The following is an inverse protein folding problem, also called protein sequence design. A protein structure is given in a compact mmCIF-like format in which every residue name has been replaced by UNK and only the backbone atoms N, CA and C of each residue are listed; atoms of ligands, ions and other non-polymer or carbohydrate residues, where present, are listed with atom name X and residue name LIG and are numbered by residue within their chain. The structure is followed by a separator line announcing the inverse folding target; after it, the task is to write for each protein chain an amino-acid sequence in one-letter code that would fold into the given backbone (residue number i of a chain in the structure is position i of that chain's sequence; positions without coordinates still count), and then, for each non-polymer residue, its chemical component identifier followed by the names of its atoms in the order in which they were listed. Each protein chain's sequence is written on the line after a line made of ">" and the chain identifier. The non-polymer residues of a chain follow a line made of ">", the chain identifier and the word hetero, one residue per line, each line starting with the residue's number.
data_IF_158367810583
#
_entry.id   IF_158367810583
#
_cell.length_a   1.000
_cell.length_b   1.000
_cell.length_c   1.000
_cell.angle_alpha   90.00
_cell.angle_beta   90.00
_cell.angle_gamma   90.00
#
_symmetry.space_group_name_H-M   'P 1'
#
loop_
_entity.id
_entity.type
_entity.pdbx_description
1 polymer ?
#
# COMPACT_ATOMS: atom_id res chain seq x y z
N UNK A 1 -32.29 -4.68 5.10
CA UNK A 1 -30.94 -4.67 5.79
C UNK A 1 -30.10 -3.61 4.97
N UNK A 2 -29.50 -3.21 5.73
CA UNK A 2 -28.49 -1.85 5.36
C UNK A 2 -26.93 -2.95 5.03
N UNK A 3 -26.87 -3.07 3.66
CA UNK A 3 -25.38 -3.60 3.54
C UNK A 3 -24.46 -2.10 3.76
N UNK A 4 -23.63 -2.59 5.17
CA UNK A 4 -22.53 -1.12 5.57
C UNK A 4 -21.82 -0.81 3.53
N UNK A 5 -21.59 0.35 3.48
CA UNK A 5 -20.60 0.07 2.17
C UNK A 5 -19.34 0.02 2.17
N UNK A 6 -19.11 -1.26 1.87
CA UNK A 6 -17.81 -2.12 1.93
C UNK A 6 -16.79 -0.88 1.35
N UNK A 7 -15.92 -0.87 1.75
CA UNK A 7 -14.55 0.48 1.50
C UNK A 7 -14.97 0.10 0.12
N UNK A 8 -15.07 1.12 -0.62
CA UNK A 8 -14.92 1.57 -2.35
C UNK A 8 -13.64 1.79 -2.50
N UNK A 9 -12.86 0.92 -2.86
CA UNK A 9 -11.30 1.39 -3.28
C UNK A 9 -11.72 2.13 -4.71
N UNK A 10 -11.59 3.85 -4.89
CA UNK A 10 -11.86 4.41 -5.74
C UNK A 10 -10.12 3.97 -6.82
N UNK A 11 -9.18 3.79 -6.45
CA UNK A 11 -8.03 3.68 -7.05
C UNK A 11 -8.32 2.03 -8.39
N UNK A 12 -7.39 2.26 -9.15
CA UNK A 12 -7.81 1.30 -10.23
C UNK A 12 -7.03 -0.49 -9.81
N UNK A 13 -7.28 -1.41 -9.93
CA UNK A 13 -7.01 -2.24 -9.18
C UNK A 13 -5.60 -2.88 -9.80
N UNK A 14 -4.39 -2.19 -9.75
CA UNK A 14 -2.96 -1.86 -9.87
C UNK A 14 -2.02 -3.35 -8.67
N UNK A 15 -2.83 -3.46 -7.37
CA UNK A 15 -2.35 -4.49 -6.61
C UNK A 15 -2.16 -5.94 -7.24
N UNK A 16 -3.38 -6.17 -7.60
CA UNK A 16 -3.06 -7.46 -8.48
C UNK A 16 -1.82 -7.74 -9.63
N UNK A 17 -1.74 -6.26 -10.62
CA UNK A 17 -0.90 -6.20 -11.40
C UNK A 17 0.47 -6.06 -10.98
N UNK A 18 1.00 -5.47 -10.25
CA UNK A 18 2.18 -5.90 -9.41
C UNK A 18 2.56 -7.01 -8.35
N UNK A 19 1.46 -7.70 -8.15
CA UNK A 19 1.66 -8.60 -6.76
C UNK A 19 3.09 -9.65 -7.30
N UNK A 20 3.68 -9.83 -6.19
CA UNK A 20 5.09 -10.50 -6.39
C UNK A 20 6.42 -10.19 -7.38
N UNK A 21 6.06 -8.69 -7.94
CA UNK A 21 6.87 -8.37 -8.83
C UNK A 21 7.83 -7.13 -7.67
N UNK A 22 9.35 -7.23 -7.73
CA UNK A 22 10.01 -6.59 -6.74
C UNK A 22 10.47 -5.10 -7.75
N UNK A 23 9.63 -4.06 -6.91
CA UNK A 23 9.71 -2.92 -7.67
C UNK A 23 10.31 -1.60 -6.65
N UNK A 24 10.57 -0.56 -6.79
CA UNK A 24 10.93 1.00 -6.11
C UNK A 24 9.85 1.32 -5.34
N UNK A 25 9.68 2.05 -4.42
CA UNK A 25 8.45 2.45 -4.30
C UNK A 25 9.27 4.74 -5.06
N UNK A 26 8.30 4.70 -5.77
CA UNK A 26 8.68 6.28 -6.60
C UNK A 26 7.81 7.55 -5.50
N UNK A 27 6.77 7.03 -5.36
CA UNK A 27 6.35 8.20 -4.55
C UNK A 27 5.31 7.46 -3.22
N UNK A 28 4.94 8.33 -2.13
CA UNK A 28 3.99 8.16 -0.95
C UNK A 28 2.71 9.21 -1.11
N UNK A 29 1.71 9.32 -1.16
CA UNK A 29 0.79 9.96 -1.13
C UNK A 29 -0.41 10.04 0.00
N UNK A 30 -0.32 11.22 1.04
CA UNK A 30 -1.46 10.51 2.10
C UNK A 30 -2.52 11.51 1.91
N UNK A 31 -3.86 11.16 1.75
CA UNK A 31 -5.05 11.94 2.10
C UNK A 31 -6.23 11.37 2.92
N UNK A 32 -7.09 12.77 2.84
CA UNK A 32 -8.32 12.76 4.26
C UNK A 32 -9.21 12.69 3.24
N UNK A 33 -9.92 11.54 3.12
CA UNK A 33 -11.38 11.00 3.04
C UNK A 33 -12.34 11.86 4.15
N UNK A 34 -13.69 12.68 4.07
CA UNK A 34 -14.13 13.08 4.94
C UNK A 34 -15.23 12.26 4.22
N UNK A 35 -15.69 10.93 4.69
CA UNK A 35 -16.73 10.58 4.40
C UNK A 35 -17.40 9.52 5.77
N UNK A 36 -18.28 10.38 6.31
CA UNK A 36 -18.56 9.84 7.29
C UNK A 36 -18.10 9.34 8.44
N UNK A 37 -17.23 9.86 8.97
CA UNK A 37 -15.81 9.81 9.70
C UNK A 37 -14.50 9.50 9.03
N UNK A 38 -14.01 10.49 9.58
CA UNK A 38 -12.27 10.05 9.11
C UNK A 38 -11.61 8.74 8.31
N UNK A 39 -11.75 8.59 6.99
CA UNK A 39 -10.91 7.83 6.73
C UNK A 39 -9.77 8.15 6.01
N UNK A 40 -8.35 8.49 6.66
CA UNK A 40 -6.90 8.55 6.37
C UNK A 40 -6.89 7.50 5.41
N UNK A 41 -6.32 8.05 4.03
CA UNK A 41 -5.82 6.92 3.37
C UNK A 41 -4.19 6.90 2.74
N UNK A 42 -3.71 6.56 2.23
CA UNK A 42 -2.57 6.43 1.49
C UNK A 42 -2.06 5.54 0.42
N UNK A 43 -1.36 5.82 -0.18
CA UNK A 43 -1.47 5.26 -1.98
C UNK A 43 0.24 5.24 -1.74
N UNK A 44 0.72 4.04 -2.76
CA UNK A 44 1.98 4.27 -3.43
C UNK A 44 2.35 4.48 -4.40
N UNK A 45 3.28 4.61 -5.05
CA UNK A 45 3.15 4.92 -6.82
C UNK A 45 4.93 3.89 -6.92
N UNK A 46 4.71 2.46 -7.61
CA UNK A 46 5.97 1.78 -7.57
C UNK A 46 6.52 2.55 -8.99
N UNK A 47 8.42 2.27 -9.08
CA UNK A 47 8.72 2.48 -10.31
C UNK A 47 8.67 1.56 -11.69
N UNK A 48 8.37 1.96 -12.87
CA UNK A 48 8.28 0.68 -13.68
C UNK A 48 8.78 0.89 -14.90
N UNK A 49 10.23 1.08 -15.13
CA UNK A 49 10.82 1.72 -16.21
C UNK A 49 11.28 3.11 -16.26
N UNK A 50 11.06 3.40 -17.10
CA UNK A 50 11.41 5.18 -16.97
C UNK A 50 9.48 5.98 -16.61
N UNK A 51 8.68 5.29 -15.92
CA UNK A 51 7.44 5.21 -15.71
C UNK A 51 7.42 5.27 -14.22
N UNK A 52 6.27 5.67 -13.84
CA UNK A 52 5.59 5.40 -12.58
C UNK A 52 3.79 4.55 -13.01
N UNK A 53 4.11 3.69 -12.00
CA UNK A 53 2.44 3.30 -11.83
C UNK A 53 1.81 4.17 -11.58
N UNK A 54 0.27 3.90 -11.68
CA UNK A 54 -0.91 4.38 -10.97
C UNK A 54 -1.04 4.11 -9.57
N UNK A 55 -1.60 4.79 -8.63
CA UNK A 55 -1.64 5.07 -7.15
C UNK A 55 -2.15 3.63 -6.66
N UNK A 56 -1.28 2.82 -5.93
CA UNK A 56 -1.79 1.60 -5.47
C UNK A 56 -2.12 2.08 -3.78
N UNK A 57 -3.61 1.88 -3.69
CA UNK A 57 -4.38 1.89 -2.41
C UNK A 57 -3.61 1.18 -1.31
N UNK A 58 -3.28 1.40 -0.02
CA UNK A 58 -2.56 0.18 1.22
C UNK A 58 -4.17 0.35 1.72
N UNK A 59 -4.60 -1.05 2.23
CA UNK A 59 -5.06 -1.29 2.89
C UNK A 59 -5.48 -0.56 4.35
N UNK A 60 -6.07 -0.27 4.87
CA UNK A 60 -6.11 0.82 5.84
C UNK A 60 -7.18 0.71 6.56
N UNK A 61 -7.47 -0.21 7.46
CA UNK A 61 -8.44 -0.21 8.62
C UNK A 61 -8.19 0.62 10.08
N UNK A 62 -8.41 1.85 9.69
CA UNK A 62 -8.60 2.95 10.84
C UNK A 62 -8.15 2.81 12.09
N UNK A 63 -7.80 1.82 12.66
CA UNK A 63 -7.53 1.58 14.11
C UNK A 63 -6.44 0.95 14.38
N UNK A 64 -5.85 0.14 13.67
CA UNK A 64 -5.16 -0.96 13.72
C UNK A 64 -3.39 -0.33 13.72
N UNK A 65 -2.58 -1.06 14.87
CA UNK A 65 -1.23 -0.63 15.24
C UNK A 65 -0.51 -1.40 13.80
N UNK A 66 -1.44 -2.36 13.26
CA UNK A 66 -0.82 -3.16 12.13
C UNK A 66 -0.87 -1.85 11.04
N UNK A 67 -1.30 -0.88 10.43
CA UNK A 67 -1.41 -0.32 9.88
C UNK A 67 0.36 0.80 9.95
N UNK A 68 0.24 0.73 11.11
CA UNK A 68 1.52 1.61 11.65
C UNK A 68 2.84 1.23 11.22
N UNK A 69 2.78 -0.09 11.28
CA UNK A 69 3.87 -1.11 11.07
C UNK A 69 4.03 -0.73 9.14
N UNK A 70 3.06 -1.05 8.35
CA UNK A 70 3.16 -1.07 7.18
C UNK A 70 3.36 0.37 7.08
N UNK A 71 2.87 1.37 7.84
CA UNK A 71 3.58 2.93 7.09
C UNK A 71 4.95 2.50 7.09
N UNK A 72 5.15 2.62 8.16
CA UNK A 72 6.51 2.25 8.95
C UNK A 72 7.64 2.28 8.17
N UNK A 73 7.17 0.98 7.54
CA UNK A 73 7.83 -0.63 6.21
C UNK A 73 8.00 0.66 5.13
N UNK A 74 6.60 1.01 4.60
CA UNK A 74 6.99 1.81 3.32
C UNK A 74 7.52 2.66 3.41
N UNK A 75 7.64 3.82 4.53
CA UNK A 75 8.26 4.93 4.92
C UNK A 75 9.96 4.59 4.87
N UNK A 76 10.30 3.76 5.29
CA UNK A 76 11.60 2.40 5.20
C UNK A 76 11.83 2.50 4.19
N UNK A 77 11.35 1.82 3.11
CA UNK A 77 11.80 1.54 2.04
C UNK A 77 11.81 2.58 0.93
N UNK A 78 10.84 3.58 0.92
CA UNK A 78 11.03 4.59 0.47
C UNK A 78 12.54 5.36 0.24
N UNK A 79 12.65 5.84 1.79
CA UNK A 79 13.95 6.84 2.03
C UNK A 79 15.04 6.08 1.45
N UNK A 80 15.31 4.38 2.01
CA UNK A 80 16.52 4.01 1.29
C UNK A 80 16.44 3.48 0.25
N UNK A 81 15.55 3.76 -0.80
CA UNK A 81 15.40 2.79 -1.86
C UNK A 81 15.62 1.45 -2.15
N UNK A 82 14.65 0.90 -0.88
CA UNK A 82 14.76 -0.76 -0.89
C UNK A 82 13.54 -1.30 -1.92
N UNK A 83 14.01 -2.31 -2.25
CA UNK A 83 12.70 -3.27 -3.21
C UNK A 83 11.62 -3.58 -2.29
N UNK A 84 10.44 -3.02 -2.68
CA UNK A 84 9.02 -4.04 -2.32
C UNK A 84 8.67 -4.88 -2.57
N UNK A 85 7.85 -5.57 -2.82
CA UNK A 85 6.89 -6.87 -3.01
C UNK A 85 6.00 -7.06 -2.51
N UNK A 86 4.59 -6.67 -3.15
CA UNK A 86 3.44 -6.97 -2.91
C UNK A 86 2.63 -8.52 -2.40
N UNK A 87 2.86 -8.83 -1.40
CA UNK A 87 2.46 -10.36 -1.20
C UNK A 87 0.84 -10.88 -1.49
N UNK A 88 0.44 -9.52 -1.04
CA UNK A 88 -1.52 -9.81 -0.50
C UNK A 88 -1.94 -8.60 -1.05
N UNK A 89 -3.29 -9.02 -1.80
CA UNK A 89 -3.92 -7.77 -2.35
C UNK A 89 -5.44 -8.04 -1.66
N UNK A 90 -5.98 -6.79 -0.82
CA UNK A 90 -7.57 -7.12 -0.09
C UNK A 90 -8.35 -6.32 -0.98
N UNK A 91 -9.79 -5.72 -1.02
CA UNK A 91 -10.09 -4.92 -2.35
C UNK A 91 -9.33 -3.68 -2.64
N UNK A 92 -8.57 -4.82 -3.88
CA UNK A 92 -7.98 -4.24 -4.95
C UNK A 92 -6.73 -3.37 -4.07
N UNK A 93 -6.56 -3.13 -2.54
CA UNK A 93 -5.87 -2.35 -1.90
C UNK A 93 -4.29 -3.82 -1.55
N UNK A 94 -2.81 -2.75 -1.00
CA UNK A 94 -1.77 -4.09 -0.62
C UNK A 94 -2.16 -4.05 0.81
N UNK A 95 -2.55 -5.18 1.20
CA UNK A 95 -3.05 -6.42 2.36
C UNK A 95 -1.65 -6.60 2.66
N UNK A 96 -0.44 -6.93 2.13
CA UNK A 96 0.70 -6.92 2.59
C UNK A 96 1.84 -7.09 1.65
N UNK A 97 3.13 -6.98 2.11
CA UNK A 97 4.25 -6.40 1.66
C UNK A 97 5.20 -6.46 1.92
N UNK A 98 6.13 -7.14 1.47
CA UNK A 98 7.53 -7.62 1.56
C UNK A 98 8.69 -6.27 1.49
N UNK A 99 9.36 -5.88 2.39
CA UNK A 99 10.97 -4.76 1.91
C UNK A 99 12.07 -5.84 2.16
N UNK A 100 12.98 -5.88 1.27
CA UNK A 100 14.64 -6.00 0.92
C UNK A 100 15.40 -4.95 1.34
N UNK A 101 15.59 -5.11 2.90
CA UNK A 101 16.94 -4.74 3.63
C UNK A 101 18.12 -4.81 2.83
N UNK A 102 18.71 -4.79 1.65
CA UNK A 102 20.36 -5.10 1.45
C UNK A 102 20.42 -6.56 2.04
N UNK A 103 19.42 -7.24 1.83
CA UNK A 103 19.33 -9.01 1.79
C UNK A 103 19.21 -9.43 3.33
N UNK A 104 18.22 -8.24 3.64
CA UNK A 104 17.14 -8.89 4.77
C UNK A 104 16.04 -8.44 4.23
N UNK A 105 15.04 -9.31 4.65
CA UNK A 105 13.76 -9.36 4.59
C UNK A 105 12.69 -9.08 5.38
N UNK A 106 12.11 -8.29 5.48
CA UNK A 106 10.82 -7.80 6.67
C UNK A 106 9.28 -8.07 5.62
N UNK A 107 8.60 -8.79 6.41
CA UNK A 107 7.31 -8.68 5.97
C UNK A 107 6.22 -8.60 6.65
N UNK A 108 5.12 -7.60 6.28
CA UNK A 108 3.93 -7.10 7.06
C UNK A 108 2.58 -7.72 6.22
N UNK A 109 1.98 -8.22 7.15
CA UNK A 109 0.14 -8.74 6.31
C UNK A 109 -0.52 -8.37 7.46
N UNK A 110 -1.68 -7.89 7.19
CA UNK A 110 -2.66 -7.29 7.43
C UNK A 110 -3.97 -8.85 7.69
#
# INVERSE_FOLDING_TARGET
>A
MTASPKGINIFSNQCEAYKGIPKRIAAMTFGEQLINQQRVFYTITLVDGKKTTQQIAVLNTIEHELNKKMLGLIQAAFVVGAPVTIQQCEQASIAGLMVDFNGGKTINRF
#
